data_IF_076886918536
#
_entry.id   IF_076886918536
#
_cell.length_a   1.000
_cell.length_b   1.000
_cell.length_c   1.000
_cell.angle_alpha   90.00
_cell.angle_beta   90.00
_cell.angle_gamma   90.00
#
_symmetry.space_group_name_H-M   'P 1'
#
loop_
_entity.id
_entity.type
_entity.pdbx_description
1 polymer ?
#
# COMPACT_ATOMS: atom_id res chain seq x y z
N UNK A 1 15.41 5.19 9.91
CA UNK A 1 14.66 4.23 10.54
C UNK A 1 13.32 3.96 9.54
N UNK A 2 13.13 3.38 9.24
CA UNK A 2 11.84 2.64 8.31
C UNK A 2 10.61 2.83 9.14
N UNK A 3 9.44 3.48 8.38
CA UNK A 3 8.71 2.91 9.23
C UNK A 3 8.14 1.64 9.14
N UNK A 4 8.68 1.02 7.59
CA UNK A 4 7.94 -0.28 7.47
C UNK A 4 8.80 -1.34 9.25
N UNK A 5 8.60 -2.29 9.43
CA UNK A 5 9.56 -3.27 10.06
C UNK A 5 10.16 -4.27 9.01
N UNK A 6 11.39 -4.86 9.43
CA UNK A 6 12.19 -5.72 8.25
C UNK A 6 11.28 -6.51 8.19
N UNK A 7 10.70 -7.14 8.58
CA UNK A 7 9.82 -8.01 7.84
C UNK A 7 8.37 -8.15 7.36
N UNK A 8 8.16 -6.67 7.47
CA UNK A 8 7.24 -5.86 6.38
C UNK A 8 7.69 -5.75 5.27
N UNK A 9 8.71 -5.02 5.31
CA UNK A 9 9.46 -4.53 3.58
C UNK A 9 9.98 -6.21 3.36
N UNK A 10 10.38 -6.86 3.52
CA UNK A 10 10.35 -8.81 2.91
C UNK A 10 9.26 -8.81 2.73
N UNK A 11 8.57 -8.73 3.30
CA UNK A 11 6.83 -9.30 3.00
C UNK A 11 6.32 -8.00 1.38
N UNK A 12 6.35 -7.30 1.70
CA UNK A 12 6.31 -6.14 0.71
C UNK A 12 6.85 -6.60 -0.88
N UNK A 13 8.55 -6.68 -0.67
CA UNK A 13 9.19 -7.10 -1.69
C UNK A 13 8.90 -7.73 -2.34
N UNK A 14 8.43 -9.45 -1.85
CA UNK A 14 7.87 -10.90 -2.18
C UNK A 14 6.50 -10.50 -3.04
N UNK A 15 5.92 -9.51 -2.84
CA UNK A 15 4.45 -9.54 -3.45
C UNK A 15 4.42 -8.37 -4.62
N UNK A 16 3.71 -9.45 -5.97
CA UNK A 16 3.59 -8.36 -7.15
C UNK A 16 3.13 -7.05 -7.40
N UNK A 17 1.86 -7.50 -6.58
CA UNK A 17 0.93 -5.87 -6.90
C UNK A 17 0.24 -5.85 -5.37
N UNK A 18 -0.38 -4.72 -5.51
CA UNK A 18 -0.42 -3.92 -4.05
C UNK A 18 -2.25 -3.31 -4.38
N UNK A 19 -3.69 -3.13 -4.16
CA UNK A 19 -4.43 -2.58 -4.51
C UNK A 19 -4.59 -1.37 -3.82
N UNK A 20 -5.25 -0.15 -4.73
CA UNK A 20 -4.14 1.02 -4.32
C UNK A 20 -6.02 1.66 -4.87
N UNK A 21 -6.48 1.92 -3.41
CA UNK A 21 -7.67 2.62 -3.26
C UNK A 21 -7.45 4.07 -3.39
N UNK A 22 -8.37 5.22 -3.82
CA UNK A 22 -8.40 6.36 -4.23
C UNK A 22 -9.73 6.95 -3.75
N UNK A 23 -10.52 8.53 -3.53
CA UNK A 23 -11.73 8.71 -3.44
C UNK A 23 -11.86 10.13 -4.22
N UNK A 24 -13.03 10.44 -4.79
CA UNK A 24 -13.00 11.98 -5.36
C UNK A 24 -13.31 12.48 -4.02
N UNK A 25 -13.32 13.89 -4.31
CA UNK A 25 -13.79 14.93 -3.07
C UNK A 25 -14.84 14.64 -2.72
N UNK A 26 -16.16 14.55 -3.41
CA UNK A 26 -17.55 14.41 -3.15
C UNK A 26 -17.25 12.07 -2.70
N UNK A 27 -16.11 11.80 -2.60
CA UNK A 27 -16.43 9.91 -1.61
C UNK A 27 -16.68 9.54 -2.74
N UNK A 28 -16.71 9.33 -4.01
CA UNK A 28 -16.36 8.28 -4.71
C UNK A 28 -15.21 7.38 -5.21
N UNK A 29 -15.43 6.36 -4.21
CA UNK A 29 -13.95 5.46 -3.98
C UNK A 29 -13.82 4.86 -5.51
N UNK A 30 -12.40 4.49 -5.58
CA UNK A 30 -11.92 3.61 -6.78
C UNK A 30 -10.80 2.67 -6.31
N UNK A 31 -10.47 1.63 -6.76
CA UNK A 31 -9.37 0.78 -6.64
C UNK A 31 -8.97 0.29 -8.09
N UNK A 32 -7.34 -0.24 -7.78
CA UNK A 32 -7.15 -0.78 -8.84
C UNK A 32 -5.82 -1.35 -8.48
N UNK A 33 -5.34 -2.74 -9.20
CA UNK A 33 -4.31 -3.19 -8.84
C UNK A 33 -2.79 -2.72 -9.61
N UNK A 34 -2.03 -2.22 -8.60
CA UNK A 34 -1.06 -1.39 -9.26
C UNK A 34 0.64 -2.35 -8.80
N UNK A 35 1.61 -2.16 -9.88
CA UNK A 35 2.63 -2.38 -9.14
C UNK A 35 3.32 -1.28 -8.26
N UNK A 36 4.62 -1.58 -7.46
CA UNK A 36 4.70 -0.64 -6.12
C UNK A 36 6.09 -1.00 -6.09
N UNK A 37 6.78 -0.16 -5.49
CA UNK A 37 8.60 -0.76 -4.74
C UNK A 37 8.08 -0.21 -3.33
N UNK A 38 9.26 -0.25 -2.84
CA UNK A 38 9.23 0.21 -0.96
C UNK A 38 10.42 1.28 -1.43
N UNK A 39 10.10 2.46 -0.68
CA UNK A 39 11.59 3.58 -0.55
C UNK A 39 11.48 4.40 0.41
N UNK A 40 12.27 3.81 1.25
CA UNK A 40 12.41 4.53 2.44
C UNK A 40 11.48 3.66 3.49
N UNK A 41 10.91 5.56 4.06
CA UNK A 41 9.56 5.20 4.70
C UNK A 41 8.42 4.91 3.67
N UNK A 42 8.31 5.55 2.67
CA UNK A 42 7.37 5.42 1.59
C UNK A 42 7.06 4.24 0.77
N UNK A 43 5.79 4.22 0.17
CA UNK A 43 5.44 3.41 -0.85
C UNK A 43 5.25 4.09 -2.46
N UNK A 44 5.83 3.62 -3.32
CA UNK A 44 5.86 4.28 -4.96
C UNK A 44 5.43 3.19 -5.90
N UNK A 45 4.62 4.20 -6.66
CA UNK A 45 3.66 3.19 -7.60
C UNK A 45 3.73 3.77 -8.85
N UNK A 46 4.47 3.61 -10.00
CA UNK A 46 4.23 4.06 -11.13
C UNK A 46 3.42 3.49 -12.38
N UNK A 47 3.81 3.62 -13.34
CA UNK A 47 2.71 2.46 -14.43
C UNK A 47 2.28 3.45 -15.58
N UNK A 48 2.08 2.79 -16.37
CA UNK A 48 1.64 3.15 -18.13
C UNK A 48 0.79 4.28 -17.80
N UNK A 49 1.35 5.62 -18.02
CA UNK A 49 -0.14 6.51 -18.91
C UNK A 49 -0.68 7.00 -17.12
N UNK A 50 0.00 7.00 -16.32
CA UNK A 50 -0.78 7.23 -14.66
C UNK A 50 -2.05 8.40 -14.88
N UNK A 51 -1.05 9.30 -15.75
CA UNK A 51 -1.92 10.75 -15.73
C UNK A 51 -3.45 10.85 -16.28
N UNK A 52 -4.12 9.74 -17.21
CA UNK A 52 -4.77 9.60 -17.72
C UNK A 52 -5.59 8.64 -17.19
N UNK A 53 -5.06 8.06 -15.57
CA UNK A 53 -6.47 7.22 -14.76
C UNK A 53 -7.06 7.91 -13.99
N UNK A 54 -8.06 7.54 -13.48
CA UNK A 54 -9.12 7.74 -12.08
C UNK A 54 -8.48 8.20 -11.05
N UNK A 55 -7.68 7.24 -10.49
CA UNK A 55 -6.45 7.54 -9.27
C UNK A 55 -5.94 8.85 -9.25
N UNK A 56 -5.31 9.27 -10.71
CA UNK A 56 -4.23 10.58 -10.60
C UNK A 56 -5.80 11.58 -10.69
N UNK A 57 -6.69 11.53 -10.91
CA UNK A 57 -7.30 12.64 -10.95
C UNK A 57 -8.25 13.02 -9.64
N UNK A 58 -8.18 11.66 -8.72
CA UNK A 58 -8.64 11.87 -7.34
C UNK A 58 -7.41 12.21 -6.42
N UNK A 59 -6.49 11.91 -6.89
CA UNK A 59 -5.19 12.32 -5.56
C UNK A 59 -4.89 13.63 -5.88
N UNK A 60 -5.00 14.22 -7.17
CA UNK A 60 -5.19 16.02 -6.76
C UNK A 60 -5.64 16.61 -6.48
N UNK A 61 -6.96 16.02 -5.95
CA UNK A 61 -8.29 16.75 -5.00
C UNK A 61 -8.52 16.28 -3.75
N UNK A 62 -7.77 15.29 -3.51
CA UNK A 62 -8.01 14.29 -2.85
C UNK A 62 -6.59 13.44 -2.27
N UNK A 63 -5.87 13.62 -1.87
CA UNK A 63 -4.39 12.97 -0.68
C UNK A 63 -5.17 12.07 -0.64
N UNK A 64 -5.92 11.47 0.26
CA UNK A 64 -6.38 10.81 1.27
C UNK A 64 -5.95 9.54 0.27
N UNK A 65 -5.60 8.08 0.71
CA UNK A 65 -5.31 6.75 0.18
C UNK A 65 -5.35 5.80 0.96
N UNK A 66 -5.35 4.84 0.22
CA UNK A 66 -5.56 3.47 1.05
C UNK A 66 -4.88 2.56 0.27
N UNK A 67 -3.81 1.59 0.99
CA UNK A 67 -3.31 0.15 -0.05
C UNK A 67 -3.27 -1.04 0.58
N UNK A 68 -4.04 -1.88 0.29
CA UNK A 68 -3.21 -3.12 0.33
C UNK A 68 -2.79 -4.29 -0.50
N UNK A 69 -1.85 -4.83 0.27
CA UNK A 69 -0.82 -6.01 0.07
C UNK A 69 -1.37 -7.52 0.52
N UNK A 70 -1.58 -8.00 0.13
CA UNK A 70 -2.30 -9.59 0.64
C UNK A 70 -1.99 -10.59 0.32
N UNK A 71 -2.00 -12.23 0.74
CA UNK A 71 -2.28 -13.27 -0.05
C UNK A 71 -2.69 -14.39 1.25
N UNK A 72 -2.22 -15.16 1.16
CA UNK A 72 -2.60 -16.92 1.72
C UNK A 72 -1.41 -17.22 1.94
N UNK A 73 -0.63 -17.53 2.72
CA UNK A 73 0.61 -18.63 3.33
C UNK A 73 0.06 -19.92 2.71
N UNK A 74 -0.68 -20.20 2.63
CA UNK A 74 -0.96 -21.52 2.64
C UNK A 74 -2.81 -21.69 2.59
N UNK A 75 -3.37 -22.55 2.13
CA UNK A 75 -4.69 -22.63 2.36
C UNK A 75 -5.31 -23.57 2.78
N UNK A 76 -4.72 -24.60 3.49
CA UNK A 76 -4.65 -25.79 4.16
C UNK A 76 -3.23 -25.55 5.14
N UNK A 77 -3.57 -25.78 6.33
CA UNK A 77 -4.76 -24.96 6.98
C UNK A 77 -4.60 -23.15 6.74
N UNK A 78 -5.48 -22.63 6.35
CA UNK A 78 -6.23 -21.39 6.69
C UNK A 78 -5.17 -20.07 7.15
N UNK A 79 -4.19 -19.43 5.58
CA UNK A 79 -3.17 -18.73 6.37
C UNK A 79 -2.97 -17.31 5.94
N UNK A 80 -3.57 -16.38 6.46
CA UNK A 80 -3.99 -15.05 5.45
C UNK A 80 -2.87 -14.09 5.81
N UNK A 81 -2.57 -13.00 5.18
CA UNK A 81 -1.26 -12.51 5.95
C UNK A 81 -1.66 -11.21 4.80
N UNK A 82 -0.57 -10.09 5.25
CA UNK A 82 -1.00 -8.59 4.81
C UNK A 82 -0.88 -7.73 5.48
N UNK A 83 -0.36 -6.31 4.77
CA UNK A 83 -0.27 -5.32 5.00
C UNK A 83 -1.31 -4.42 4.72
N UNK A 84 -1.94 -3.14 5.16
CA UNK A 84 -2.78 -2.04 4.63
C UNK A 84 -1.87 -0.95 5.39
N UNK A 85 -1.72 -0.09 4.45
CA UNK A 85 -1.40 1.39 4.72
C UNK A 85 -2.56 2.63 4.34
N UNK A 86 -2.99 3.40 5.57
CA UNK A 86 -3.43 4.33 5.29
C UNK A 86 -2.59 5.61 4.92
N UNK A 87 -2.48 6.31 4.36
CA UNK A 87 -1.79 7.81 4.19
C UNK A 87 -2.00 8.73 3.31
N UNK A 88 -1.15 9.22 2.59
CA UNK A 88 -1.38 10.54 1.48
C UNK A 88 -0.43 10.16 0.38
N UNK A 89 -1.11 10.70 -0.81
CA UNK A 89 -0.19 10.36 -1.49
C UNK A 89 -0.08 11.96 -2.30
N UNK A 90 0.95 11.78 -3.26
CA UNK A 90 1.50 13.21 -3.96
C UNK A 90 2.18 12.67 -5.67
N UNK A 91 1.83 12.86 -6.88
CA UNK A 91 2.25 12.94 -7.60
C UNK A 91 3.93 13.27 -7.91
N UNK A 92 4.86 12.89 -8.48
CA UNK A 92 6.13 13.22 -8.33
C UNK A 92 6.15 13.04 -9.68
N UNK A 93 7.97 13.41 -10.46
CA UNK A 93 8.18 13.19 -11.76
C UNK A 93 9.45 12.17 -11.47
N UNK A 94 9.74 11.02 -12.02
CA UNK A 94 10.73 10.47 -11.72
C UNK A 94 11.40 10.33 -13.19
N UNK A 95 12.72 11.18 -13.73
CA UNK A 95 12.77 11.80 -15.50
C UNK A 95 11.53 12.38 -16.11
N UNK A 96 11.37 11.55 -16.78
CA UNK A 96 9.97 12.25 -18.04
C UNK A 96 8.78 11.35 -17.35
N UNK A 97 8.99 10.66 -16.69
CA UNK A 97 7.33 9.46 -16.09
C UNK A 97 6.89 10.66 -14.78
N UNK A 98 5.54 10.13 -14.76
CA UNK A 98 5.58 10.39 -13.21
C UNK A 98 5.23 9.71 -12.43
N UNK A 99 4.73 9.36 -11.06
CA UNK A 99 4.74 8.35 -10.28
C UNK A 99 3.93 8.87 -9.00
N UNK A 100 3.17 8.07 -8.33
CA UNK A 100 3.11 7.99 -6.99
C UNK A 100 3.63 8.08 -5.86
N UNK A 101 4.23 8.74 -4.65
CA UNK A 101 4.61 8.70 -3.55
C UNK A 101 3.84 8.77 -2.48
N UNK A 102 3.52 7.65 -1.69
CA UNK A 102 2.00 7.16 -0.58
C UNK A 102 2.93 7.11 0.62
N UNK A 103 3.03 8.04 1.67
CA UNK A 103 3.18 8.50 2.63
C UNK A 103 2.79 7.95 3.54
N UNK A 104 3.03 6.83 4.41
CA UNK A 104 1.95 6.29 5.61
C UNK A 104 1.73 7.09 6.61
N UNK A 105 0.87 6.98 7.39
CA UNK A 105 0.00 7.52 8.67
C UNK A 105 -0.29 6.22 9.59
N UNK A 106 -0.80 5.29 8.77
CA UNK A 106 -1.21 4.56 9.60
C UNK A 106 -0.68 2.44 8.67
N UNK A 107 0.16 2.06 9.48
CA UNK A 107 0.25 0.68 9.20
C UNK A 107 -0.16 -0.21 9.71
N UNK A 108 -1.04 -1.38 9.19
CA UNK A 108 -1.68 -2.42 9.90
C UNK A 108 -1.15 -3.80 9.04
N UNK A 109 -0.90 -4.51 10.02
CA UNK A 109 -0.18 -5.89 9.52
C UNK A 109 -0.62 -7.10 10.51
N UNK A 110 -1.31 -7.98 9.79
CA UNK A 110 -1.05 -9.70 10.21
C UNK A 110 -0.49 -10.80 9.54
N UNK A 111 -0.12 -11.41 10.68
CA UNK A 111 0.89 -12.64 10.38
C UNK A 111 1.84 -12.31 9.48
N UNK A 112 2.73 -10.92 9.38
CA UNK A 112 4.11 -10.57 9.18
C UNK A 112 4.61 -10.26 9.98
N UNK A 113 4.44 -9.95 11.60
CA UNK A 113 5.85 -9.66 12.47
C UNK A 113 5.67 -10.79 13.66
N UNK A 114 4.06 -11.26 13.52
CA UNK A 114 4.11 -12.43 14.39
C UNK A 114 3.33 -13.76 13.38
N UNK A 115 4.02 -14.41 13.50
CA UNK A 115 3.69 -15.86 12.51
C UNK A 115 3.02 -17.02 13.39
N UNK A 116 2.70 -16.80 14.74
CA UNK A 116 2.72 -17.56 15.49
C UNK A 116 1.32 -17.97 14.67
N UNK A 117 1.30 -19.60 14.36
CA UNK A 117 -0.51 -20.04 13.55
C UNK A 117 -1.46 -19.83 14.38
N UNK A 118 -2.37 -19.90 13.95
CA UNK A 118 -3.90 -19.65 14.49
C UNK A 118 -4.48 -18.31 13.48
N UNK A 119 -5.92 -17.83 14.23
CA UNK A 119 -6.07 -16.69 13.86
C UNK A 119 -5.20 -15.51 14.11
N UNK A 120 -4.34 -14.74 13.12
CA UNK A 120 -3.49 -13.71 12.90
C UNK A 120 -4.34 -12.53 13.79
N UNK A 121 -3.38 -11.97 14.67
CA UNK A 121 -3.30 -11.02 15.31
C UNK A 121 -3.33 -9.51 14.18
N UNK A 122 -4.03 -8.53 14.15
CA UNK A 122 -3.77 -7.26 13.66
C UNK A 122 -2.61 -6.74 14.30
N UNK A 123 -1.91 -5.70 13.96
CA UNK A 123 -1.13 -4.95 14.71
C UNK A 123 -1.15 -3.20 14.16
N UNK A 124 -1.32 -2.59 14.58
CA UNK A 124 -1.67 -0.88 13.82
C UNK A 124 -0.83 -0.08 15.06
N UNK A 125 -0.11 0.63 13.99
CA UNK A 125 0.69 1.56 13.93
C UNK A 125 0.35 3.17 13.48
N UNK A 126 1.05 4.06 14.12
CA UNK A 126 0.85 5.12 13.88
C UNK A 126 2.00 5.61 13.10
N UNK A 127 2.33 5.78 11.99
CA UNK A 127 3.54 6.40 12.08
C UNK A 127 3.87 8.30 11.94
N UNK A 128 2.81 8.77 11.89
CA UNK A 128 3.02 10.19 11.78
C UNK A 128 1.29 10.82 12.28
#
# INVERSE_FOLDING_TARGET
>A
MSAFTPAEIAYLRSQPLMRFASASPDGRPDVAPVVFEVDGDDIVTGGFDIAHTVRFRNIQSNPRVSVVVDDLASMNPWSPRGIKVIGTAVVEHAGDSQRFRISPSVIISWAINDTTPGIPTMERRKVR
#
